data_IF_521579606281
#
_entry.id   IF_521579606281
#
_cell.length_a   1.000
_cell.length_b   1.000
_cell.length_c   1.000
_cell.angle_alpha   90.00
_cell.angle_beta   90.00
_cell.angle_gamma   90.00
#
_symmetry.space_group_name_H-M   'P 1'
#
loop_
_entity.id
_entity.type
_entity.pdbx_description
1 polymer ?
#
# COMPACT_ATOMS: atom_id res chain seq x y z
N UNK A 1 -22.56 -41.02 12.08
CA UNK A 1 -22.80 -39.17 11.97
C UNK A 1 -22.85 -38.39 13.05
N UNK A 2 -22.21 -37.70 13.53
CA UNK A 2 -22.35 -37.07 14.82
C UNK A 2 -23.46 -35.74 14.43
N UNK A 3 -24.45 -35.74 15.60
CA UNK A 3 -25.49 -34.72 15.87
C UNK A 3 -25.12 -33.58 15.42
N UNK A 4 -25.77 -32.44 14.83
CA UNK A 4 -25.47 -31.15 14.97
C UNK A 4 -25.14 -30.43 15.97
N UNK A 5 -25.81 -30.70 17.00
CA UNK A 5 -25.22 -30.32 17.99
C UNK A 5 -23.66 -30.66 18.61
N UNK A 6 -23.38 -31.15 18.06
CA UNK A 6 -21.84 -31.95 18.85
C UNK A 6 -21.17 -31.41 17.77
N UNK A 7 -21.47 -31.20 16.05
CA UNK A 7 -20.91 -30.23 15.38
C UNK A 7 -20.59 -29.05 15.85
N UNK A 8 -21.90 -28.08 15.62
CA UNK A 8 -21.49 -26.81 16.11
C UNK A 8 -20.91 -26.47 17.50
N UNK A 9 -20.66 -27.40 18.73
CA UNK A 9 -20.16 -27.56 19.76
C UNK A 9 -18.34 -27.24 19.29
N UNK A 10 -18.45 -28.33 18.44
CA UNK A 10 -17.14 -28.41 17.98
C UNK A 10 -16.74 -28.05 16.33
N UNK A 11 -17.39 -27.16 15.84
CA UNK A 11 -17.02 -26.04 14.89
C UNK A 11 -16.21 -25.18 14.94
N UNK A 12 -15.21 -24.90 13.72
CA UNK A 12 -13.61 -23.80 14.28
C UNK A 12 -13.00 -24.79 15.41
N UNK A 13 -12.98 -26.00 15.72
CA UNK A 13 -12.10 -26.64 16.85
C UNK A 13 -10.10 -26.14 15.91
N UNK A 14 -9.49 -25.29 17.18
CA UNK A 14 -8.33 -25.21 16.75
C UNK A 14 -7.52 -25.80 17.16
N UNK A 15 -6.51 -26.01 16.48
CA UNK A 15 -5.12 -26.55 17.45
C UNK A 15 -3.96 -25.89 17.15
N UNK A 16 -3.78 -25.39 18.47
CA UNK A 16 -2.50 -24.27 18.16
C UNK A 16 -1.14 -24.86 19.22
N UNK A 17 0.11 -23.95 18.86
CA UNK A 17 1.15 -24.46 19.62
C UNK A 17 1.22 -24.73 21.37
N UNK A 18 0.16 -24.36 21.52
CA UNK A 18 -0.19 -24.38 23.22
C UNK A 18 -1.49 -24.75 23.67
N UNK A 19 -2.00 -25.62 22.93
CA UNK A 19 -3.21 -26.44 23.27
C UNK A 19 -4.49 -25.55 23.54
N UNK A 20 -4.46 -24.89 23.24
CA UNK A 20 -5.67 -23.94 23.46
C UNK A 20 -7.20 -24.48 22.95
N UNK A 21 -8.05 -24.33 23.57
CA UNK A 21 -9.33 -25.02 23.49
C UNK A 21 -10.54 -24.06 22.50
N UNK A 22 -9.89 -22.62 23.03
CA UNK A 22 -10.24 -21.70 21.90
C UNK A 22 -9.60 -20.70 21.36
N UNK A 23 -9.67 -20.43 19.84
CA UNK A 23 -8.88 -19.77 18.88
C UNK A 23 -8.08 -18.72 19.40
N UNK A 24 -6.78 -18.50 19.76
CA UNK A 24 -6.57 -17.58 20.13
C UNK A 24 -7.05 -16.02 19.08
N UNK A 25 -6.80 -14.75 19.54
CA UNK A 25 -6.99 -13.49 18.94
C UNK A 25 -5.75 -13.17 18.37
N UNK A 26 -5.29 -13.19 17.25
CA UNK A 26 -4.26 -12.76 16.77
C UNK A 26 -4.45 -11.47 16.15
N UNK A 27 -3.88 -10.57 16.82
CA UNK A 27 -4.03 -9.06 16.59
C UNK A 27 -2.66 -8.74 16.11
N UNK A 28 -2.85 -9.48 14.60
CA UNK A 28 -1.99 -9.10 13.54
C UNK A 28 -2.79 -8.93 12.44
N UNK A 29 -2.06 -7.73 11.49
CA UNK A 29 -2.46 -7.45 9.94
C UNK A 29 -1.35 -8.34 9.02
N UNK A 30 -0.19 -8.95 9.40
CA UNK A 30 0.68 -9.59 8.70
C UNK A 30 1.07 -10.79 8.97
N UNK A 31 1.94 -11.41 8.03
CA UNK A 31 2.55 -13.06 9.05
C UNK A 31 3.31 -13.09 8.18
N UNK A 32 4.93 -13.53 8.99
CA UNK A 32 6.48 -13.71 8.39
C UNK A 32 5.83 -15.02 7.22
N UNK A 33 7.05 -14.54 6.33
CA UNK A 33 6.66 -15.72 5.11
C UNK A 33 8.29 -16.55 5.10
N UNK A 34 8.45 -17.70 5.14
CA UNK A 34 9.60 -18.32 5.26
C UNK A 34 10.60 -17.71 3.96
N UNK A 35 9.84 -17.68 2.92
CA UNK A 35 10.63 -17.44 1.65
C UNK A 35 9.28 -16.61 0.77
N UNK A 36 9.41 -15.66 -0.12
CA UNK A 36 8.80 -14.59 -1.53
C UNK A 36 7.52 -15.71 -1.83
N UNK A 37 6.23 -15.57 -1.45
CA UNK A 37 5.03 -16.32 -2.11
C UNK A 37 4.92 -17.43 -1.36
N UNK A 38 6.00 -17.80 0.09
CA UNK A 38 5.10 -19.00 0.07
C UNK A 38 4.74 -18.70 1.64
N UNK A 39 3.57 -19.20 2.29
CA UNK A 39 2.74 -18.57 3.66
C UNK A 39 2.58 -19.99 4.32
N UNK A 40 2.31 -19.73 5.25
CA UNK A 40 1.97 -21.08 6.35
C UNK A 40 0.56 -21.26 6.72
N UNK A 41 0.16 -20.89 5.67
CA UNK A 41 -1.63 -20.91 5.54
C UNK A 41 -2.52 -19.39 5.73
N UNK A 42 -1.39 -18.18 6.15
CA UNK A 42 -1.89 -17.14 6.42
C UNK A 42 -1.03 -16.06 6.10
N UNK A 43 -1.13 -15.23 4.97
CA UNK A 43 0.07 -13.86 4.28
C UNK A 43 -0.68 -12.58 4.86
N UNK A 44 -1.91 -12.59 4.66
CA UNK A 44 -2.44 -11.11 4.84
C UNK A 44 -3.85 -10.64 5.57
N UNK A 45 -4.04 -10.43 6.78
CA UNK A 45 -5.33 -10.29 7.24
C UNK A 45 -6.00 -9.14 6.16
N UNK A 46 -6.42 -9.48 5.62
CA UNK A 46 -7.48 -8.75 5.18
C UNK A 46 -9.02 -8.73 4.31
N UNK A 47 -9.96 -8.41 5.56
CA UNK A 47 -11.37 -8.13 5.13
C UNK A 47 -12.01 -6.56 5.62
N UNK A 48 -12.53 -6.08 4.45
CA UNK A 48 -13.14 -4.49 4.94
C UNK A 48 -11.94 -3.20 4.63
N UNK A 49 -12.37 -2.44 3.60
CA UNK A 49 -11.23 -1.43 3.63
C UNK A 49 -12.01 -0.31 3.36
N UNK A 50 -12.34 0.70 3.66
CA UNK A 50 -12.74 2.08 2.72
C UNK A 50 -12.17 2.57 1.54
N UNK A 51 -11.16 2.07 0.96
CA UNK A 51 -11.11 2.44 -0.49
C UNK A 51 -12.10 1.58 -1.45
N UNK A 52 -12.60 0.89 -1.17
CA UNK A 52 -14.46 0.12 -1.66
C UNK A 52 -15.62 1.01 -1.28
N UNK A 53 -15.04 2.05 -0.55
CA UNK A 53 -16.68 2.83 -0.39
C UNK A 53 -16.50 3.90 -1.04
N UNK A 54 -14.92 4.61 -1.76
CA UNK A 54 -15.31 5.40 -2.54
C UNK A 54 -15.51 4.66 -4.04
N UNK A 55 -15.31 3.78 -4.33
CA UNK A 55 -15.96 2.68 -5.74
C UNK A 55 -17.23 2.91 -5.48
N UNK A 56 -18.33 2.85 -4.71
CA UNK A 56 -19.33 2.75 -4.42
C UNK A 56 -20.32 4.00 -4.73
N UNK A 57 -18.97 5.03 -5.36
CA UNK A 57 -19.91 6.10 -5.37
C UNK A 57 -20.27 5.96 -7.07
N UNK A 58 -19.55 4.84 -7.39
CA UNK A 58 -19.54 4.87 -9.08
C UNK A 58 -21.12 4.29 -9.39
N UNK A 59 -22.01 4.84 -10.38
CA UNK A 59 -22.80 4.09 -10.54
C UNK A 59 -22.54 2.82 -11.89
N UNK A 60 -23.78 1.56 -12.19
CA UNK A 60 -23.26 0.60 -12.97
C UNK A 60 -22.84 1.38 -14.19
N UNK A 61 -21.84 0.72 -15.03
CA UNK A 61 -21.21 0.93 -16.18
C UNK A 61 -20.24 2.12 -16.32
N UNK A 62 -20.34 3.18 -14.98
CA UNK A 62 -19.11 4.08 -14.76
C UNK A 62 -17.74 3.49 -15.52
N UNK A 63 -17.18 4.40 -16.09
CA UNK A 63 -15.61 4.79 -16.46
C UNK A 63 -14.46 5.22 -15.18
N UNK A 64 -13.82 4.83 -15.15
CA UNK A 64 -12.68 5.39 -14.36
C UNK A 64 -11.50 5.49 -15.08
N UNK A 65 -10.57 6.56 -14.79
CA UNK A 65 -9.62 6.82 -15.08
C UNK A 65 -8.26 6.86 -14.02
N UNK A 66 -7.35 5.40 -14.02
CA UNK A 66 -6.62 5.15 -12.52
C UNK A 66 -5.21 5.19 -13.19
N UNK A 67 -4.47 5.50 -12.22
CA UNK A 67 -2.86 5.43 -12.48
C UNK A 67 -2.44 3.60 -12.90
N UNK A 68 -1.48 3.58 -13.29
CA UNK A 68 -1.08 2.25 -13.26
C UNK A 68 -0.19 1.41 -12.50
N UNK A 69 0.25 2.08 -11.71
CA UNK A 69 1.39 1.63 -10.74
C UNK A 69 0.84 1.38 -9.28
N UNK A 70 -0.40 0.87 -9.08
CA UNK A 70 -1.09 1.06 -7.69
C UNK A 70 -1.00 -0.72 -7.08
N UNK A 71 -1.49 -0.43 -5.63
CA UNK A 71 -1.37 -1.67 -4.91
C UNK A 71 -2.19 -2.94 -5.76
N UNK A 72 -1.55 -3.83 -5.77
CA UNK A 72 -2.39 -5.34 -6.76
C UNK A 72 -3.41 -5.16 -6.34
N UNK A 73 -4.33 -4.98 -4.85
CA UNK A 73 -5.41 -5.18 -4.50
C UNK A 73 -6.84 -4.00 -5.29
N UNK A 74 -5.68 -3.08 -4.99
CA UNK A 74 -6.65 -1.73 -6.03
C UNK A 74 -7.29 -2.39 -7.20
N UNK A 75 -6.19 -2.94 -8.10
CA UNK A 75 -6.08 -3.45 -9.31
C UNK A 75 -7.09 -4.90 -9.71
N UNK A 76 -7.07 -5.81 -8.52
CA UNK A 76 -8.09 -7.40 -8.46
C UNK A 76 -8.86 -6.35 -8.26
N UNK A 77 -9.08 -5.23 -7.16
CA UNK A 77 -11.15 -4.34 -7.17
C UNK A 77 -11.25 -4.43 -8.41
N UNK A 78 -10.71 -3.32 -8.93
CA UNK A 78 -11.26 -2.69 -10.14
C UNK A 78 -11.32 -3.98 -11.47
N UNK A 79 -10.53 -4.35 -11.51
CA UNK A 79 -10.37 -5.26 -12.93
C UNK A 79 -11.23 -7.03 -12.87
N UNK A 80 -11.19 -7.65 -11.43
CA UNK A 80 -11.29 -8.90 -11.08
C UNK A 80 -12.92 -9.11 -10.70
N UNK A 81 -13.12 -7.82 -10.02
CA UNK A 81 -14.33 -8.18 -9.13
C UNK A 81 -15.42 -6.48 -9.58
N UNK A 82 -15.60 -5.27 -9.79
CA UNK A 82 -16.37 -4.52 -10.22
C UNK A 82 -16.08 -4.12 -11.59
N UNK A 83 -15.78 -4.55 -12.39
CA UNK A 83 -15.61 -4.59 -13.63
C UNK A 83 -16.39 -5.68 -14.07
N UNK A 84 -16.75 -7.62 -13.30
CA UNK A 84 -17.78 -7.45 -13.17
C UNK A 84 -19.03 -7.66 -12.84
N UNK A 85 -18.75 -7.19 -11.64
CA UNK A 85 -20.27 -7.16 -10.48
C UNK A 85 -20.93 -5.69 -10.95
N UNK A 86 -20.29 -4.71 -11.71
CA UNK A 86 -20.81 -3.26 -11.83
C UNK A 86 -20.40 -2.51 -13.43
N UNK A 87 -19.81 -3.52 -14.19
CA UNK A 87 -19.61 -3.16 -15.39
C UNK A 87 -18.65 -1.90 -15.63
N UNK A 88 -17.82 -1.46 -14.73
CA UNK A 88 -17.13 -0.97 -14.40
C UNK A 88 -15.71 -0.75 -15.34
N UNK A 89 -15.87 0.21 -16.10
CA UNK A 89 -14.74 0.09 -16.86
C UNK A 89 -13.40 1.36 -16.64
N UNK A 90 -11.97 0.90 -16.97
CA UNK A 90 -10.95 1.46 -16.33
C UNK A 90 -9.86 1.40 -17.60
N UNK A 91 -9.75 3.12 -17.53
CA UNK A 91 -8.28 3.39 -18.12
C UNK A 91 -7.14 3.42 -17.48
N UNK A 92 -6.16 2.77 -17.54
CA UNK A 92 -4.59 2.18 -16.80
C UNK A 92 -3.81 3.63 -17.21
N UNK A 93 -3.11 4.95 -16.59
CA UNK A 93 -2.71 5.69 -17.35
C UNK A 93 -1.39 5.76 -16.53
N UNK A 94 -0.04 6.00 -16.74
CA UNK A 94 1.17 6.56 -16.30
C UNK A 94 0.68 7.42 -15.28
N UNK A 95 1.59 7.86 -14.33
CA UNK A 95 0.80 8.62 -13.12
C UNK A 95 1.48 10.27 -13.58
N UNK A 96 2.84 10.49 -14.08
CA UNK A 96 3.16 11.67 -14.83
C UNK A 96 2.66 11.70 -15.83
N UNK A 97 2.24 11.21 -16.84
CA UNK A 97 1.48 11.75 -17.66
C UNK A 97 -0.05 12.10 -17.87
N UNK A 98 0.16 13.08 -17.28
CA UNK A 98 -0.98 13.93 -17.19
C UNK A 98 -1.50 14.39 -19.03
N UNK A 99 -1.21 14.81 -19.90
CA UNK A 99 -1.63 14.39 -21.30
C UNK A 99 -2.61 13.05 -21.58
N UNK A 100 -1.85 12.11 -21.02
CA UNK A 100 -2.30 10.77 -21.42
C UNK A 100 -4.00 10.29 -20.30
N UNK A 101 -3.73 11.07 -18.92
CA UNK A 101 -4.68 11.64 -18.07
C UNK A 101 -5.94 11.63 -18.53
N UNK A 102 -5.66 13.04 -19.25
CA UNK A 102 -6.76 13.59 -19.72
C UNK A 102 -6.92 13.42 -21.02
N UNK A 103 -6.54 12.94 -22.36
CA UNK A 103 -7.06 12.10 -23.00
C UNK A 103 -7.58 10.73 -23.00
N UNK A 104 -7.73 10.22 -21.89
CA UNK A 104 -7.77 9.04 -21.02
C UNK A 104 -9.47 8.91 -20.79
N UNK A 105 -10.19 10.54 -20.28
CA UNK A 105 -11.28 10.63 -20.37
C UNK A 105 -12.78 10.88 -21.40
N UNK A 106 -13.55 9.92 -20.96
CA UNK A 106 -14.42 10.00 -21.84
C UNK A 106 -15.62 10.75 -21.04
N UNK A 107 -16.81 10.46 -21.95
CA UNK A 107 -18.58 11.01 -20.84
C UNK A 107 -18.80 10.01 -19.95
N UNK A 108 -18.68 8.81 -20.29
CA UNK A 108 -19.10 7.95 -19.29
C UNK A 108 -18.10 8.13 -17.99
N UNK A 109 -16.95 8.79 -17.81
CA UNK A 109 -15.86 9.19 -17.08
C UNK A 109 -16.62 9.75 -15.62
N UNK A 110 -16.10 9.18 -14.41
CA UNK A 110 -16.94 9.63 -13.33
C UNK A 110 -16.06 9.78 -12.52
N UNK A 111 -14.70 9.26 -12.30
CA UNK A 111 -13.60 9.39 -11.15
C UNK A 111 -12.32 9.29 -11.83
N UNK A 112 -11.31 9.75 -11.43
CA UNK A 112 -9.88 9.93 -11.34
C UNK A 112 -9.32 9.11 -10.05
N UNK A 113 -8.82 8.17 -10.17
CA UNK A 113 -8.37 7.18 -9.07
C UNK A 113 -6.58 7.35 -9.01
N UNK A 114 -5.46 7.63 -7.72
CA UNK A 114 -4.42 8.32 -8.15
C UNK A 114 -3.87 7.50 -6.66
N UNK A 115 -2.97 6.89 -6.93
CA UNK A 115 -1.93 6.03 -6.00
C UNK A 115 -0.11 7.25 -5.64
N UNK A 116 -0.16 7.49 -5.04
CA UNK A 116 0.83 8.57 -4.74
C UNK A 116 1.45 8.61 -3.18
N UNK A 117 2.96 8.61 -3.37
CA UNK A 117 3.95 7.51 -4.08
C UNK A 117 2.99 6.01 -4.23
N UNK A 118 3.85 5.86 -5.73
CA UNK A 118 2.93 4.34 -6.36
C UNK A 118 3.33 2.96 -5.18
N UNK A 119 2.66 2.10 -5.69
CA UNK A 119 3.28 0.65 -5.15
C UNK A 119 3.39 -0.33 -6.13
N UNK A 120 4.47 -0.57 -6.42
CA UNK A 120 5.81 -0.91 -5.59
C UNK A 120 7.14 0.40 -5.83
N UNK A 121 6.64 1.30 -7.27
CA UNK A 121 7.96 1.63 -8.13
C UNK A 121 8.27 2.86 -7.22
N UNK A 122 7.11 3.56 -6.43
CA UNK A 122 7.44 4.94 -5.77
C UNK A 122 7.61 6.36 -6.46
N UNK A 123 6.82 5.94 -7.76
CA UNK A 123 6.38 7.07 -8.82
C UNK A 123 5.61 8.02 -8.54
N UNK A 124 5.94 9.51 -8.59
CA UNK A 124 4.84 10.40 -8.22
C UNK A 124 3.48 10.71 -8.86
N UNK A 125 2.08 11.16 -8.51
CA UNK A 125 1.64 11.81 -9.72
C UNK A 125 1.72 13.30 -9.38
N UNK A 126 1.65 14.13 -9.81
CA UNK A 126 1.44 16.10 -9.50
C UNK A 126 -0.22 16.22 -9.33
N UNK A 127 -0.11 16.25 -7.61
CA UNK A 127 -1.44 16.21 -7.05
C UNK A 127 -2.11 17.55 -7.92
N UNK A 128 -1.89 18.64 -7.68
CA UNK A 128 -2.45 19.98 -8.10
C UNK A 128 -2.67 19.62 -9.71
N UNK A 129 -1.94 19.12 -10.64
CA UNK A 129 -2.55 19.29 -12.22
C UNK A 129 -3.57 18.19 -12.04
N UNK A 130 -3.62 17.25 -11.37
CA UNK A 130 -4.69 15.77 -11.57
C UNK A 130 -5.70 16.68 -10.91
N UNK A 131 -6.09 17.20 -9.49
CA UNK A 131 -6.76 17.77 -9.49
C UNK A 131 -7.79 18.86 -9.93
N UNK A 132 -6.54 19.58 -10.84
CA UNK A 132 -7.10 20.71 -11.67
C UNK A 132 -8.11 19.99 -13.05
N UNK A 133 -7.16 18.88 -13.43
CA UNK A 133 -7.99 17.96 -14.85
C UNK A 133 -9.25 17.56 -14.03
N UNK A 134 -9.86 17.00 -12.87
CA UNK A 134 -10.30 16.24 -12.31
C UNK A 134 -11.99 17.41 -12.48
N UNK A 135 -11.19 18.52 -12.23
CA UNK A 135 -12.40 19.83 -11.76
C UNK A 135 -12.89 20.47 -13.37
N UNK A 136 -12.07 20.56 -13.81
CA UNK A 136 -12.10 20.79 -15.22
C UNK A 136 -13.36 19.81 -16.15
N UNK A 137 -13.25 18.73 -15.99
CA UNK A 137 -14.36 17.81 -16.60
C UNK A 137 -15.08 17.20 -15.32
N UNK A 138 -15.40 18.11 -14.22
CA UNK A 138 -16.43 17.47 -13.55
C UNK A 138 -16.39 16.34 -13.00
N UNK A 139 -14.95 15.70 -12.39
CA UNK A 139 -14.76 13.94 -12.17
C UNK A 139 -14.87 14.20 -10.51
N UNK A 140 -14.88 13.06 -10.19
CA UNK A 140 -14.36 13.08 -8.12
C UNK A 140 -13.13 12.59 -8.44
N UNK A 141 -12.52 13.32 -7.79
CA UNK A 141 -10.86 12.87 -7.70
C UNK A 141 -10.41 12.21 -6.10
N UNK A 142 -9.42 11.01 -5.88
CA UNK A 142 -9.68 10.28 -5.69
C UNK A 142 -8.02 9.87 -5.00
N UNK A 143 -7.16 10.23 -3.89
CA UNK A 143 -6.03 10.06 -3.85
C UNK A 143 -6.00 8.60 -3.10
N UNK A 144 -5.14 7.93 -2.93
CA UNK A 144 -4.74 7.22 -2.11
C UNK A 144 -3.52 7.22 -1.70
N UNK A 145 -3.42 7.75 -0.02
CA UNK A 145 -1.91 8.63 0.53
C UNK A 145 -1.49 7.39 1.99
N UNK A 146 -1.61 6.40 1.31
CA UNK A 146 -1.68 4.93 2.28
C UNK A 146 0.24 5.09 2.77
N UNK A 147 0.75 4.94 1.43
CA UNK A 147 2.31 5.29 1.43
C UNK A 147 3.10 6.57 2.25
N UNK A 148 2.47 7.67 1.93
CA UNK A 148 2.60 9.16 2.29
C UNK A 148 1.97 9.20 3.53
N UNK A 149 1.04 8.99 4.32
CA UNK A 149 0.39 9.59 5.59
C UNK A 149 -0.04 11.27 5.40
N UNK A 150 -1.03 11.94 6.11
CA UNK A 150 -1.23 13.06 6.04
C UNK A 150 0.01 14.17 6.64
N UNK A 151 0.87 13.24 7.40
CA UNK A 151 2.51 13.78 8.20
C UNK A 151 3.44 13.69 6.88
N UNK A 152 3.03 13.49 5.50
CA UNK A 152 3.76 13.63 4.18
C UNK A 152 3.02 14.46 3.11
N UNK A 153 1.67 13.83 2.50
CA UNK A 153 1.29 14.18 1.56
C UNK A 153 -0.31 15.06 2.30
N UNK A 154 -0.73 15.49 1.84
CA UNK A 154 -2.52 16.24 1.96
C UNK A 154 -2.99 16.81 0.67
N UNK A 155 -3.70 15.84 0.51
CA UNK A 155 -3.99 15.32 -1.15
C UNK A 155 -5.24 16.54 -1.27
N UNK A 156 -6.38 16.59 -0.19
CA UNK A 156 -7.49 17.65 0.27
C UNK A 156 -6.66 19.10 -0.01
N UNK A 157 -5.44 19.27 0.23
CA UNK A 157 -5.05 20.44 0.11
C UNK A 157 -4.17 20.78 -1.71
N UNK A 158 -4.38 20.40 -2.11
CA UNK A 158 -4.34 20.13 -3.29
C UNK A 158 -5.55 20.68 -4.12
N UNK A 159 -6.67 20.05 -3.73
CA UNK A 159 -7.72 20.42 -4.39
C UNK A 159 -8.28 18.68 -4.71
N UNK A 160 -7.96 17.49 -3.99
CA UNK A 160 -8.58 16.14 -4.23
C UNK A 160 -9.87 16.02 -3.45
N UNK A 161 -11.09 15.34 -3.77
CA UNK A 161 -12.20 15.56 -3.39
C UNK A 161 -12.32 14.25 -2.32
N UNK A 162 -11.40 13.16 -2.18
CA UNK A 162 -11.27 12.07 -1.18
C UNK A 162 -10.24 11.82 -0.98
N UNK A 163 -9.93 11.30 0.32
CA UNK A 163 -8.15 10.64 0.18
C UNK A 163 -8.34 9.59 0.87
N UNK A 164 -7.84 8.55 0.66
CA UNK A 164 -7.96 6.94 1.39
C UNK A 164 -6.99 6.97 1.68
N UNK A 165 -7.14 5.65 2.60
CA UNK A 165 -5.45 5.27 3.62
C UNK A 165 -6.36 3.96 3.92
N UNK A 166 -4.91 3.30 3.79
CA UNK A 166 -5.33 1.75 4.27
C UNK A 166 -4.39 2.06 5.71
N UNK A 167 -5.46 2.40 6.98
CA UNK A 167 -5.14 2.58 8.58
C UNK A 167 -4.15 1.48 8.94
N UNK A 168 -4.53 0.53 8.02
CA UNK A 168 -3.53 -0.66 8.74
C UNK A 168 -1.99 -0.63 8.81
N UNK A 169 -1.41 0.65 7.92
CA UNK A 169 -0.26 0.62 7.84
C UNK A 169 0.51 1.84 8.56
N UNK A 170 1.12 3.10 8.16
CA UNK A 170 1.26 3.93 9.33
C UNK A 170 0.67 5.07 10.26
N UNK A 171 -1.20 4.74 9.49
CA UNK A 171 -1.83 5.25 10.70
C UNK A 171 -1.83 4.30 12.34
N UNK A 172 -1.99 3.51 11.69
CA UNK A 172 -2.35 2.70 12.91
C UNK A 172 -0.74 2.46 13.37
N UNK A 173 0.33 1.76 12.72
CA UNK A 173 2.04 1.69 12.83
C UNK A 173 2.15 0.63 13.56
N UNK A 174 1.30 -0.29 14.04
CA UNK A 174 1.87 -1.30 14.74
C UNK A 174 1.32 -2.81 14.68
N UNK A 175 0.95 -3.22 13.23
CA UNK A 175 0.78 -4.27 12.32
C UNK A 175 -0.24 -5.02 13.45
N UNK A 176 -1.09 -4.85 13.84
CA UNK A 176 -2.26 -5.40 14.84
C UNK A 176 -3.42 -4.95 13.92
N UNK A 177 -4.11 -4.05 13.24
CA UNK A 177 -4.83 -3.62 13.10
C UNK A 177 -5.25 -3.45 11.34
N UNK A 178 -6.12 -3.84 11.10
CA UNK A 178 -6.72 -4.08 9.62
C UNK A 178 -7.84 -2.96 9.65
N UNK A 179 -7.86 -1.89 8.75
CA UNK A 179 -9.05 -0.96 8.59
C UNK A 179 -8.69 -0.25 7.50
N UNK A 180 -8.96 0.82 7.43
CA UNK A 180 -9.15 1.93 6.56
C UNK A 180 -10.58 2.87 6.05
N UNK A 181 -9.76 4.15 6.05
CA UNK A 181 -10.10 5.90 6.14
C UNK A 181 -10.19 6.16 5.02
N UNK A 182 -11.79 6.93 4.69
CA UNK A 182 -12.05 7.47 3.66
C UNK A 182 -12.07 9.26 4.51
N UNK A 183 -11.30 9.93 3.47
CA UNK A 183 -11.59 11.67 4.22
C UNK A 183 -12.17 12.75 3.16
N UNK A 184 -13.34 13.25 3.45
CA UNK A 184 -13.82 13.98 2.54
C UNK A 184 -12.78 15.32 2.71
N UNK A 185 -13.24 16.34 1.85
CA UNK A 185 -12.68 18.08 1.85
C UNK A 185 -14.42 18.24 2.58
N UNK A 186 -14.61 19.87 1.86
CA UNK A 186 -15.32 20.37 2.10
C UNK A 186 -17.13 20.65 1.34
N UNK A 187 -17.08 18.75 0.70
CA UNK A 187 -18.04 18.70 0.07
C UNK A 187 -19.21 17.65 1.12
N UNK A 188 -19.83 18.88 1.21
CA UNK A 188 -21.05 18.03 2.61
C UNK A 188 -21.97 17.03 1.53
N UNK A 189 -21.94 16.91 0.50
CA UNK A 189 -22.94 15.96 -0.25
C UNK A 189 -22.10 14.65 -0.34
N UNK A 190 -20.86 15.11 -0.75
CA UNK A 190 -20.45 13.69 -1.16
C UNK A 190 -20.37 13.23 0.26
N UNK A 191 -19.69 13.82 1.26
CA UNK A 191 -19.59 13.42 2.85
C UNK A 191 -20.80 12.55 3.26
N UNK A 192 -21.95 12.83 2.94
CA UNK A 192 -23.44 12.51 2.89
C UNK A 192 -23.28 11.12 2.12
N UNK A 193 -23.44 10.93 1.42
CA UNK A 193 -23.10 9.75 0.54
C UNK A 193 -22.33 8.88 0.61
N UNK A 194 -21.33 9.02 0.84
CA UNK A 194 -20.31 8.16 1.43
C UNK A 194 -20.62 7.98 3.17
N UNK A 195 -21.16 8.36 3.64
CA UNK A 195 -21.35 7.92 5.10
C UNK A 195 -22.91 7.32 4.76
N UNK A 196 -23.68 7.46 4.27
CA UNK A 196 -24.51 6.46 3.62
C UNK A 196 -24.36 4.76 3.36
N UNK A 197 -23.47 4.63 2.27
CA UNK A 197 -22.88 3.80 1.88
C UNK A 197 -22.29 2.79 2.91
N UNK A 198 -21.15 3.79 4.00
CA UNK A 198 -20.73 3.40 4.76
C UNK A 198 -21.72 2.41 5.73
N UNK A 199 -22.78 3.02 6.18
CA UNK A 199 -24.05 2.26 6.94
C UNK A 199 -24.44 1.28 5.91
N UNK A 200 -24.71 1.63 4.85
CA UNK A 200 -25.74 0.69 3.86
C UNK A 200 -25.03 -0.67 4.00
N UNK A 201 -24.14 -0.64 3.42
CA UNK A 201 -23.15 -1.57 3.08
C UNK A 201 -22.32 -2.51 4.34
N UNK A 202 -22.37 -1.87 5.59
CA UNK A 202 -22.02 -2.28 6.76
C UNK A 202 -20.14 -2.23 7.00
N UNK A 203 -20.00 -1.78 6.06
CA UNK A 203 -18.14 -1.45 6.35
C UNK A 203 -17.71 -0.62 7.83
N UNK A 204 -18.68 -0.75 8.74
CA UNK A 204 -17.60 -0.52 9.65
C UNK A 204 -16.23 -1.21 10.95
N UNK A 205 -15.69 -0.02 11.12
CA UNK A 205 -14.21 -0.40 12.30
C UNK A 205 -14.86 -1.18 13.40
N UNK A 206 -15.07 -2.14 13.67
CA UNK A 206 -15.14 -2.18 15.23
C UNK A 206 -14.83 -1.39 16.34
N UNK A 207 -14.94 -1.33 17.44
CA UNK A 207 -14.36 -0.44 18.62
C UNK A 207 -12.94 -0.65 19.11
N UNK A 208 -12.84 -1.92 18.87
CA UNK A 208 -11.19 -2.04 19.70
C UNK A 208 -10.35 -1.64 18.19
N UNK A 209 -10.86 -2.45 17.23
CA UNK A 209 -9.71 -1.48 16.24
C UNK A 209 -9.46 -0.29 16.05
N UNK A 210 -10.74 0.59 16.43
CA UNK A 210 -10.86 2.03 16.08
C UNK A 210 -10.08 2.96 16.91
N UNK A 211 -9.89 2.35 18.52
CA UNK A 211 -9.37 2.49 19.62
C UNK A 211 -7.97 2.80 19.61
N UNK A 212 -7.42 1.26 19.02
CA UNK A 212 -5.79 0.70 18.60
C UNK A 212 -5.94 2.03 17.43
N UNK A 213 -6.26 2.23 16.24
CA UNK A 213 -6.37 3.58 15.12
C UNK A 213 -5.81 4.93 15.65
N UNK A 214 -6.59 5.30 16.84
CA UNK A 214 -6.62 6.14 17.89
C UNK A 214 -5.45 6.28 18.18
N UNK A 215 -5.30 5.46 18.76
CA UNK A 215 -3.80 5.18 19.91
C UNK A 215 -2.73 5.65 18.60
N UNK A 216 -2.73 4.89 17.60
CA UNK A 216 -1.70 4.68 16.95
C UNK A 216 -1.26 6.23 16.32
N UNK A 217 -2.47 6.90 15.54
CA UNK A 217 -2.34 8.08 14.68
C UNK A 217 -2.07 8.97 16.05
N UNK A 218 -1.97 9.06 17.44
CA UNK A 218 -1.22 9.93 18.03
C UNK A 218 0.19 10.23 18.15
N UNK A 219 0.73 9.05 17.65
CA UNK A 219 2.33 9.17 17.40
C UNK A 219 2.85 9.14 16.11
N UNK A 220 1.68 9.76 15.11
CA UNK A 220 2.09 9.51 14.00
C UNK A 220 2.91 10.26 13.26
N UNK A 221 3.36 11.43 13.88
CA UNK A 221 3.84 12.59 13.20
C UNK A 221 5.44 11.90 13.52
N UNK A 222 6.06 11.59 14.85
CA UNK A 222 7.07 11.21 15.33
C UNK A 222 7.64 10.00 14.23
N UNK A 223 6.38 8.83 14.37
CA UNK A 223 7.02 8.01 13.66
C UNK A 223 7.61 7.82 12.20
N UNK A 224 6.76 8.90 11.72
CA UNK A 224 6.87 9.10 10.15
C UNK A 224 8.21 9.50 10.13
N UNK A 225 8.76 11.03 11.29
CA UNK A 225 9.93 11.64 11.12
C UNK A 225 11.01 10.54 11.08
N UNK A 226 10.78 9.74 11.98
CA UNK A 226 11.95 8.30 12.70
C UNK A 226 12.20 7.47 11.09
N UNK A 227 10.91 7.05 10.82
CA UNK A 227 11.13 6.28 9.39
C UNK A 227 11.35 7.27 8.41
N UNK A 228 11.13 8.25 7.54
CA UNK A 228 11.56 8.99 7.07
C UNK A 228 13.21 9.38 7.09
N UNK A 229 13.68 9.56 8.11
CA UNK A 229 15.16 9.69 8.38
C UNK A 229 15.80 8.31 8.21
N UNK A 230 15.31 7.54 8.57
CA UNK A 230 16.13 5.79 8.88
C UNK A 230 15.94 5.29 7.26
N UNK A 231 14.54 5.93 6.45
CA UNK A 231 14.92 5.65 4.98
C UNK A 231 15.53 6.60 4.12
N UNK A 232 15.56 7.74 4.37
CA UNK A 232 17.17 8.30 3.34
C UNK A 232 18.14 7.78 4.17
N UNK A 233 18.66 7.79 4.98
CA UNK A 233 19.78 7.22 5.56
C UNK A 233 20.55 6.27 4.90
N UNK A 234 19.15 4.73 4.98
CA UNK A 234 19.60 3.53 4.27
C UNK A 234 19.40 4.11 2.75
N UNK A 235 18.51 4.72 1.97
CA UNK A 235 18.55 4.84 0.56
C UNK A 235 19.95 5.24 0.25
N UNK A 236 20.09 6.45 0.27
CA UNK A 236 21.66 7.05 0.18
C UNK A 236 23.08 6.17 -0.07
N UNK A 237 22.72 4.96 1.08
CA UNK A 237 23.82 4.26 1.59
C UNK A 237 23.61 3.01 0.83
N UNK A 238 22.35 2.64 -0.15
CA UNK A 238 22.27 1.61 -0.49
C UNK A 238 22.61 1.93 -2.32
N UNK A 239 22.41 3.14 -2.54
CA UNK A 239 22.67 3.72 -4.20
C UNK A 239 24.40 3.72 -4.05
N UNK A 240 24.90 3.95 -3.58
CA UNK A 240 26.21 3.25 -3.29
C UNK A 240 27.00 2.13 -3.57
N UNK A 241 26.00 0.79 -3.27
CA UNK A 241 26.38 -0.49 -3.09
C UNK A 241 26.52 -1.08 -4.55
N UNK A 242 27.82 -1.62 -5.07
CA UNK A 242 28.28 -2.53 -6.37
C UNK A 242 27.27 -3.41 -6.88
N UNK A 243 26.49 -4.00 -5.99
CA UNK A 243 25.57 -4.84 -5.67
C UNK A 243 23.93 -4.22 -6.17
N UNK A 244 23.67 -3.26 -6.08
CA UNK A 244 22.99 -2.49 -6.32
C UNK A 244 23.22 -1.74 -7.76
N UNK A 245 21.94 -2.15 -8.69
CA UNK A 245 21.21 -1.40 -9.83
C UNK A 245 20.56 -0.05 -10.11
N UNK A 246 19.63 -0.01 -8.89
CA UNK A 246 19.00 1.40 -8.55
C UNK A 246 18.25 1.27 -7.26
N UNK A 247 17.85 2.14 -7.16
CA UNK A 247 17.14 2.76 -5.57
C UNK A 247 15.94 3.26 -6.24
N UNK A 248 15.07 3.22 -6.40
CA UNK A 248 13.61 4.06 -5.89
C UNK A 248 13.22 4.73 -4.52
N UNK A 249 13.44 6.13 -4.67
CA UNK A 249 12.97 6.68 -3.01
C UNK A 249 13.23 8.31 -3.92
N UNK A 250 12.14 8.98 -3.47
CA UNK A 250 11.58 10.03 -4.23
C UNK A 250 12.50 11.10 -3.76
N UNK A 251 13.20 11.39 -3.03
CA UNK A 251 13.87 11.37 -1.58
C UNK A 251 15.68 11.60 -2.82
N UNK A 252 15.97 10.81 -3.31
CA UNK A 252 17.54 10.28 -3.83
C UNK A 252 17.31 11.20 -5.22
N UNK A 253 18.20 12.23 -5.79
CA UNK A 253 18.15 13.00 -6.37
C UNK A 253 18.32 12.21 -7.74
N UNK A 254 18.75 10.52 -7.99
CA UNK A 254 18.58 10.19 -9.05
C UNK A 254 17.02 9.86 -9.36
N UNK A 255 16.22 9.72 -8.44
CA UNK A 255 14.61 9.84 -8.63
C UNK A 255 13.88 10.42 -9.58
N UNK A 256 13.65 10.46 -10.75
CA UNK A 256 12.76 11.21 -12.01
C UNK A 256 11.84 12.01 -11.07
N UNK A 257 11.02 11.98 -10.24
CA UNK A 257 10.23 12.76 -9.90
C UNK A 257 10.79 13.69 -8.29
N UNK A 258 12.10 13.57 -8.15
CA UNK A 258 12.69 14.34 -7.63
C UNK A 258 12.18 15.89 -6.66
N UNK A 259 12.14 16.23 -7.92
CA UNK A 259 11.86 17.97 -8.13
C UNK A 259 10.46 17.71 -7.60
N UNK A 260 9.56 16.72 -8.03
CA UNK A 260 8.07 17.03 -7.12
C UNK A 260 8.12 16.69 -6.33
N UNK A 261 8.71 15.61 -5.24
CA UNK A 261 8.94 14.90 -4.09
C UNK A 261 8.91 15.75 -3.41
N UNK A 262 10.05 17.13 -3.69
CA UNK A 262 10.69 18.32 -2.86
C UNK A 262 9.81 19.29 -3.03
N UNK A 263 8.53 19.41 -3.82
CA UNK A 263 7.79 20.38 -4.32
C UNK A 263 6.47 19.85 -3.30
N UNK A 264 6.14 18.65 -2.81
CA UNK A 264 4.78 18.46 -2.60
C UNK A 264 4.58 17.37 -1.45
N UNK A 265 5.96 17.02 -1.01
CA UNK A 265 6.04 15.58 0.59
C UNK A 265 6.82 16.73 0.97
N UNK A 266 6.24 16.72 2.36
CA UNK A 266 6.72 17.49 3.72
C UNK A 266 7.77 16.43 4.26
N UNK A 267 8.39 14.84 4.11
CA UNK A 267 9.02 14.47 4.48
C UNK A 267 9.37 13.28 3.55
N UNK A 268 10.69 12.36 3.41
CA UNK A 268 10.89 11.93 2.51
C UNK A 268 10.00 10.24 2.36
N UNK A 269 9.66 10.08 3.43
CA UNK A 269 8.79 8.64 3.39
C UNK A 269 10.13 7.54 3.91
N UNK A 270 8.84 6.30 4.43
CA UNK A 270 9.55 5.04 4.74
C UNK A 270 9.73 3.97 3.65
N UNK A 271 9.21 4.29 2.77
CA UNK A 271 9.46 3.44 1.51
C UNK A 271 10.73 3.33 0.78
N UNK A 272 11.18 2.35 0.60
CA UNK A 272 12.21 1.58 -0.53
C UNK A 272 11.74 1.32 -1.71
N UNK A 273 11.97 0.79 -2.82
CA UNK A 273 12.38 -0.06 -3.41
C UNK A 273 13.73 -0.13 -4.14
N UNK A 274 14.27 -1.52 -4.03
CA UNK A 274 15.58 -1.66 -4.81
C UNK A 274 15.74 -2.56 -5.57
N UNK A 275 16.44 -2.31 -6.76
CA UNK A 275 16.82 -3.53 -7.73
C UNK A 275 18.00 -3.50 -7.75
N UNK A 276 18.44 -5.07 -7.41
CA UNK A 276 19.66 -5.62 -6.98
C UNK A 276 20.18 -6.46 -8.56
N UNK A 277 21.18 -5.75 -8.89
CA UNK A 277 22.24 -7.17 -9.98
C UNK A 277 21.95 -8.22 -9.51
N UNK A 278 22.46 -9.32 -10.74
CA UNK A 278 22.51 -10.95 -10.79
C UNK A 278 20.95 -11.43 -11.05
N UNK A 279 20.91 -12.34 -10.91
CA UNK A 279 19.90 -13.53 -11.34
C UNK A 279 18.82 -13.34 -10.44
N UNK A 280 17.67 -14.42 -11.09
CA UNK A 280 16.41 -13.88 -9.96
C UNK A 280 16.37 -14.93 -8.60
N UNK A 281 17.60 -15.65 -8.17
CA UNK A 281 17.84 -16.00 -6.95
C UNK A 281 18.35 -15.39 -6.30
N UNK A 282 19.09 -13.98 -6.67
CA UNK A 282 19.79 -12.84 -5.92
C UNK A 282 19.04 -12.57 -4.54
N UNK A 283 18.22 -11.82 -5.56
CA UNK A 283 17.21 -10.96 -4.52
C UNK A 283 16.77 -11.86 -3.26
N UNK A 284 16.46 -13.28 -3.58
CA UNK A 284 15.88 -14.41 -2.65
C UNK A 284 16.87 -14.73 -1.29
N UNK A 285 18.37 -14.48 -2.14
CA UNK A 285 19.42 -14.96 -1.22
C UNK A 285 19.40 -13.59 -0.84
N UNK A 286 19.72 -12.72 -0.87
CA UNK A 286 19.69 -11.10 0.23
C UNK A 286 18.57 -11.24 1.25
N UNK A 287 17.52 -11.20 0.43
CA UNK A 287 16.03 -11.54 1.74
C UNK A 287 16.29 -12.18 2.36
N UNK A 288 16.48 -13.92 2.10
CA UNK A 288 16.88 -15.12 3.37
C UNK A 288 17.71 -14.36 4.39
N UNK A 289 18.67 -13.69 4.40
CA UNK A 289 20.22 -13.24 5.24
C UNK A 289 19.68 -11.93 5.91
N UNK A 290 18.51 -10.96 5.66
CA UNK A 290 18.23 -9.95 6.43
C UNK A 290 17.75 -10.25 8.00
N UNK A 291 17.95 -10.39 9.09
CA UNK A 291 17.91 -10.27 10.34
C UNK A 291 16.80 -9.41 11.14
N UNK A 292 17.01 -7.90 10.43
CA UNK A 292 16.39 -7.33 11.26
C UNK A 292 14.65 -6.75 10.42
N UNK A 293 15.34 -6.97 8.63
CA UNK A 293 14.00 -7.34 8.00
C UNK A 293 13.10 -8.13 7.84
N UNK A 294 11.97 -8.43 8.68
CA UNK A 294 10.89 -9.36 8.20
C UNK A 294 10.45 -9.53 7.05
N UNK A 295 10.63 -10.90 6.44
CA UNK A 295 10.39 -11.05 5.08
C UNK A 295 8.53 -11.37 5.72
N UNK A 296 7.92 -10.14 5.12
CA UNK A 296 6.24 -10.54 5.15
C UNK A 296 5.41 -9.56 4.60
N UNK A 297 3.91 -9.42 4.28
CA UNK A 297 3.56 -8.33 3.37
C UNK A 297 3.35 -7.50 4.42
N UNK A 298 2.52 -6.52 3.91
CA UNK A 298 2.71 -4.82 4.40
C UNK A 298 3.39 -4.23 4.32
N UNK A 299 3.05 -2.77 5.53
CA UNK A 299 4.23 -1.89 5.42
C UNK A 299 3.63 -0.98 6.53
N UNK A 300 4.62 0.02 7.02
CA UNK A 300 4.60 1.05 8.10
C UNK A 300 3.74 0.45 9.28
N UNK A 301 4.77 -0.36 9.65
CA UNK A 301 4.61 -0.51 11.27
C UNK A 301 5.94 -0.60 11.28
N UNK A 302 6.11 -0.42 12.61
CA UNK A 302 7.34 0.54 13.74
C UNK A 302 8.50 -0.34 13.37
N UNK A 303 8.29 -2.13 12.98
CA UNK A 303 8.88 -2.84 12.59
C UNK A 303 9.64 -2.50 11.25
N UNK A 304 10.70 -3.09 10.52
CA UNK A 304 11.03 -3.00 9.16
C UNK A 304 10.67 -4.49 8.37
N UNK A 305 9.94 -4.53 7.28
CA UNK A 305 9.76 -4.91 6.94
C UNK A 305 10.52 -5.66 5.24
N UNK A 306 10.36 -6.53 4.80
CA UNK A 306 10.94 -6.83 3.02
C UNK A 306 9.70 -7.64 2.72
N UNK A 307 10.01 -7.21 1.18
CA UNK A 307 8.96 -8.51 0.52
C UNK A 307 9.53 -8.26 -1.02
N UNK A 308 9.01 -9.15 -1.65
CA UNK A 308 9.91 -9.33 -2.99
C UNK A 308 8.41 -9.16 -4.10
N UNK A 309 7.69 -7.96 -4.52
CA UNK A 309 6.95 -7.54 -5.04
C UNK A 309 6.35 -8.85 -6.13
N UNK A 310 6.99 -8.73 -6.95
CA UNK A 310 7.11 -10.07 -8.33
C UNK A 310 6.46 -11.01 -7.48
N UNK A 311 6.80 -11.95 -6.85
CA UNK A 311 6.26 -12.89 -6.34
C UNK A 311 5.36 -12.99 -5.12
N UNK A 312 5.17 -11.41 -4.75
CA UNK A 312 3.89 -11.52 -3.28
C UNK A 312 3.20 -10.43 -3.97
N UNK A 313 3.39 -9.12 -3.56
CA UNK A 313 1.83 -8.45 -3.55
C UNK A 313 1.27 -8.35 -4.81
N UNK A 314 2.36 -8.04 -5.95
CA UNK A 314 1.74 -8.06 -6.82
C UNK A 314 1.75 -9.44 -8.45
N UNK A 315 1.64 -10.66 -7.72
CA UNK A 315 1.44 -12.18 -8.11
C UNK A 315 0.55 -12.19 -9.06
N UNK A 316 -0.86 -11.25 -8.66
CA UNK A 316 -2.30 -12.28 -9.84
C UNK A 316 -1.93 -10.81 -10.34
N UNK A 317 -1.02 -9.66 -11.09
CA UNK A 317 -1.26 -9.27 -12.40
C UNK A 317 -0.21 -9.88 -13.28
N UNK A 318 -0.92 -10.06 -14.54
CA UNK A 318 -0.27 -10.60 -15.19
C UNK A 318 1.55 -10.18 -15.51
N UNK A 319 2.31 -11.67 -15.93
CA UNK A 319 3.41 -11.18 -15.89
C UNK A 319 3.95 -10.31 -16.87
N UNK A 320 3.64 -10.37 -18.33
CA UNK A 320 3.90 -8.76 -18.99
C UNK A 320 3.47 -7.71 -18.31
N UNK A 321 2.27 -7.38 -17.49
CA UNK A 321 2.41 -5.97 -16.79
C UNK A 321 3.18 -6.17 -16.01
N UNK A 322 3.09 -6.86 -15.05
CA UNK A 322 4.82 -6.60 -13.94
C UNK A 322 6.52 -6.56 -14.33
N UNK A 323 6.24 -6.75 -16.06
CA UNK A 323 7.76 -6.55 -16.38
C UNK A 323 7.32 -5.43 -17.21
N UNK A 324 6.59 -5.09 -17.47
CA UNK A 324 6.11 -3.34 -18.41
C UNK A 324 6.30 -2.48 -17.61
N UNK A 325 5.74 -2.57 -16.33
CA UNK A 325 5.63 -1.70 -15.40
C UNK A 325 6.85 -1.28 -14.42
N UNK A 326 8.35 -2.37 -14.65
CA UNK A 326 9.30 -2.75 -14.24
C UNK A 326 9.87 -3.57 -13.19
N UNK A 327 8.46 -4.50 -12.65
CA UNK A 327 8.12 -4.86 -11.29
C UNK A 327 8.92 -6.51 -12.08
N UNK A 328 10.73 -6.61 -11.89
CA UNK A 328 10.83 -7.38 -11.89
C UNK A 328 11.65 -8.68 -10.42
N UNK A 329 12.06 -9.63 -10.92
CA UNK A 329 12.38 -10.53 -9.72
C UNK A 329 13.44 -9.96 -9.00
N UNK A 330 14.19 -9.02 -9.70
CA UNK A 330 15.27 -8.30 -8.80
C UNK A 330 14.73 -7.45 -8.01
N UNK A 331 13.65 -6.71 -7.80
CA UNK A 331 12.92 -5.50 -7.32
C UNK A 331 12.24 -6.19 -5.74
N UNK A 332 13.05 -5.61 -4.42
CA UNK A 332 13.48 -5.70 -3.47
C UNK A 332 12.52 -4.48 -2.38
N UNK A 333 11.75 -4.66 -2.32
CA UNK A 333 10.61 -3.49 -1.35
C UNK A 333 10.50 -3.86 -0.02
N UNK A 334 11.51 -2.55 0.53
CA UNK A 334 11.36 -1.99 2.12
C UNK A 334 10.43 -1.46 2.30
N UNK A 335 9.69 -1.48 3.51
CA UNK A 335 9.13 -1.08 4.28
C UNK A 335 10.12 -0.15 6.28
N UNK A 336 10.92 0.72 6.05
CA UNK A 336 11.96 0.96 7.00
C UNK A 336 10.97 1.67 8.14
N UNK A 337 11.52 0.65 9.21
CA UNK A 337 10.97 0.81 10.71
C UNK A 337 11.89 2.22 11.15
N UNK A 338 11.63 2.03 12.41
CA UNK A 338 12.37 2.79 13.94
C UNK A 338 13.22 2.71 14.27
N UNK A 339 13.60 1.52 14.05
CA UNK A 339 15.38 0.82 14.46
C UNK A 339 16.37 1.93 14.75
N UNK A 340 17.06 1.36 14.88
CA UNK A 340 18.70 2.14 14.88
C UNK A 340 19.42 1.95 13.18
N UNK A 341 19.21 3.13 12.78
CA UNK A 341 19.74 3.45 10.77
C UNK A 341 21.24 2.38 10.82
N UNK A 342 22.01 2.66 11.90
CA UNK A 342 23.05 1.53 11.74
C UNK A 342 22.98 0.40 11.48
N UNK A 343 22.33 0.00 13.04
CA UNK A 343 22.09 -1.79 13.08
C UNK A 343 21.25 -2.39 10.99
N UNK A 344 20.02 -1.57 10.77
CA UNK A 344 19.64 -1.43 9.38
C UNK A 344 20.52 -1.95 8.29
N UNK A 345 21.42 -0.98 7.88
CA UNK A 345 22.47 -0.96 7.07
C UNK A 345 23.66 -1.91 7.33
N UNK A 346 23.77 -1.86 8.94
CA UNK A 346 24.86 -3.32 9.13
C UNK A 346 24.33 -4.36 8.76
N UNK A 347 22.68 -4.83 8.42
CA UNK A 347 22.10 -5.78 8.32
C UNK A 347 22.10 -6.15 6.94
N UNK A 348 21.93 -4.96 6.01
CA UNK A 348 21.88 -5.01 4.52
C UNK A 348 23.12 -5.51 3.91
N UNK A 349 24.69 -4.86 4.29
CA UNK A 349 25.74 -4.95 4.06
C UNK A 349 26.15 -6.45 4.27
N UNK A 350 25.85 -7.14 5.68
CA UNK A 350 25.89 -8.22 5.42
C UNK A 350 25.38 -9.37 4.58
N UNK A 351 23.78 -8.84 4.63
CA UNK A 351 23.36 -9.68 3.44
C UNK A 351 23.45 -9.45 1.99
N UNK A 352 24.28 -8.65 1.15
CA UNK A 352 24.44 -8.32 0.60
C UNK A 352 25.97 -8.70 -0.11
N UNK A 353 26.73 -9.19 0.94
CA UNK A 353 27.97 -9.80 0.84
C UNK A 353 27.94 -11.28 1.09
N UNK A 354 26.87 -12.12 1.41
CA UNK A 354 26.63 -13.32 1.40
C UNK A 354 26.76 -14.05 -0.03
N UNK A 355 27.86 -15.49 -0.34
CA UNK A 355 27.99 -15.96 -1.18
C UNK A 355 26.66 -16.60 -1.07
#
# INVERSE_FOLDING_TARGET
MSSIHTLSVHSGTFTDSHGAVMPPIYATSTFAQPAPGQHTGYEYSRSGNPTRHALELLDKDSHLVAVDDVYGGTYRLLENVRRRSAGLQVSWVKPDDLAGIEAAIRPDTRMIWVETPTNPLLKLADLSAIAAIARRHNLISVADNTFASPAIHRPLEHGFDIVVHSATKYLNGHSDVVAGLAVVGDNSELAEKLGYLQNAVGGVLDPFSSFLTLRGIRTLALRMERHSANALQLAEWLEQQPEVERVWFPWLASHPHHQLARQQMALPGGMISVVVKGDEGYAERIISKLRWFTLAESLGGVESLVSQPFSMTHASIPLEKRLANGITPQLIRLSVGIEDPNDLIADWQQALRAE
#
